data_IF_897758490654
#
_entry.id   IF_897758490654
#
_cell.length_a   1.000
_cell.length_b   1.000
_cell.length_c   1.000
_cell.angle_alpha   90.00
_cell.angle_beta   90.00
_cell.angle_gamma   90.00
#
_symmetry.space_group_name_H-M   'P 1'
#
loop_
_entity.id
_entity.type
_entity.pdbx_description
1 polymer ?
#
# COMPACT_ATOMS: atom_id res chain seq x y z
N UNK A 1 25.08 -87.39 15.74
CA UNK A 1 24.45 -86.89 14.43
C UNK A 1 23.40 -86.07 15.02
N UNK A 2 23.82 -84.71 14.69
CA UNK A 2 23.44 -83.32 14.36
C UNK A 2 22.05 -83.31 13.62
N UNK A 3 21.36 -82.78 15.02
CA UNK A 3 20.68 -81.76 14.87
C UNK A 3 19.93 -80.88 13.74
N UNK A 4 18.67 -81.30 13.53
CA UNK A 4 17.59 -79.83 13.23
C UNK A 4 18.24 -78.40 13.29
N UNK A 5 17.96 -77.68 12.26
CA UNK A 5 17.49 -76.18 12.09
C UNK A 5 17.95 -75.64 10.99
N UNK A 6 16.68 -75.70 10.23
CA UNK A 6 16.63 -75.12 8.70
C UNK A 6 15.19 -74.65 8.69
N UNK A 7 14.40 -73.50 8.87
CA UNK A 7 13.36 -73.05 8.55
C UNK A 7 13.21 -72.00 9.71
N UNK A 8 13.65 -70.16 9.50
CA UNK A 8 12.78 -69.40 10.17
C UNK A 8 13.71 -67.95 10.52
N UNK A 9 14.58 -67.83 9.13
CA UNK A 9 15.21 -66.72 9.42
C UNK A 9 15.03 -65.65 8.12
N UNK A 10 14.16 -66.36 6.92
CA UNK A 10 14.48 -65.44 5.38
C UNK A 10 12.50 -64.86 5.64
N UNK A 11 12.02 -64.95 6.40
CA UNK A 11 10.08 -64.22 6.50
C UNK A 11 10.85 -63.13 7.11
N UNK A 12 11.63 -63.14 8.38
CA UNK A 12 11.82 -61.91 9.05
C UNK A 12 12.57 -60.43 8.54
N UNK A 13 12.92 -61.03 7.87
CA UNK A 13 14.26 -59.95 7.34
C UNK A 13 13.64 -59.14 5.99
N UNK A 14 12.35 -60.00 5.04
CA UNK A 14 11.39 -59.22 4.26
C UNK A 14 10.71 -58.66 4.66
N UNK A 15 9.76 -58.75 5.70
CA UNK A 15 9.30 -57.93 6.89
C UNK A 15 9.78 -56.76 7.18
N UNK A 16 11.40 -56.82 8.13
CA UNK A 16 12.02 -55.73 8.51
C UNK A 16 11.97 -54.75 7.21
N UNK A 17 12.88 -55.12 6.33
CA UNK A 17 13.06 -54.25 4.86
C UNK A 17 11.57 -53.36 4.15
N UNK A 18 10.67 -54.33 4.41
CA UNK A 18 9.24 -53.66 3.80
C UNK A 18 8.99 -52.82 5.47
N UNK A 19 9.35 -52.73 6.63
CA UNK A 19 8.93 -51.94 7.81
C UNK A 19 10.29 -50.69 7.31
N UNK A 20 11.27 -51.07 7.32
CA UNK A 20 12.34 -49.83 6.81
C UNK A 20 11.70 -48.85 5.70
N UNK A 21 11.09 -49.58 4.63
CA UNK A 21 10.85 -48.92 3.37
C UNK A 21 9.51 -47.86 3.74
N UNK A 22 8.71 -48.58 4.57
CA UNK A 22 7.74 -47.55 5.48
C UNK A 22 8.05 -46.67 6.31
N UNK A 23 9.29 -46.92 6.87
CA UNK A 23 10.07 -45.55 8.07
C UNK A 23 10.79 -44.68 7.06
N UNK A 24 11.20 -45.16 5.86
CA UNK A 24 12.45 -44.31 5.22
C UNK A 24 11.34 -43.61 3.99
N UNK A 25 10.08 -43.83 3.94
CA UNK A 25 9.31 -43.11 2.75
C UNK A 25 8.92 -41.95 3.12
N UNK A 26 9.51 -41.17 4.00
CA UNK A 26 9.32 -39.35 4.15
C UNK A 26 9.27 -39.40 2.65
N UNK A 27 8.09 -38.73 2.51
CA UNK A 27 7.23 -38.25 1.24
C UNK A 27 8.04 -36.73 0.72
N UNK A 28 9.41 -37.03 -0.39
CA UNK A 28 10.06 -36.19 -0.64
C UNK A 28 9.11 -34.34 -0.82
N UNK A 29 9.28 -33.68 -0.36
CA UNK A 29 8.61 -32.54 -0.26
C UNK A 29 8.63 -32.19 -1.89
N UNK A 30 7.36 -31.97 -2.46
CA UNK A 30 7.63 -31.38 -3.72
C UNK A 30 7.85 -30.28 -3.90
N UNK A 31 9.02 -30.53 -5.24
CA UNK A 31 10.22 -29.36 -4.73
C UNK A 31 9.55 -27.83 -5.36
N UNK A 32 9.78 -26.83 -4.13
CA UNK A 32 9.36 -25.66 -4.22
C UNK A 32 9.49 -24.33 -5.42
N UNK A 33 8.57 -24.58 -6.22
CA UNK A 33 8.59 -23.89 -7.43
C UNK A 33 8.12 -22.55 -7.09
N UNK A 34 9.36 -21.71 -7.36
CA UNK A 34 9.28 -19.87 -7.20
C UNK A 34 8.67 -19.82 -8.23
N UNK A 35 7.35 -18.94 -8.05
CA UNK A 35 6.64 -18.26 -8.95
C UNK A 35 7.63 -17.07 -9.34
N UNK A 36 7.25 -17.34 -11.06
CA UNK A 36 7.89 -15.90 -11.85
C UNK A 36 6.96 -14.65 -11.56
N UNK A 37 7.84 -13.64 -10.83
CA UNK A 37 7.30 -11.99 -10.69
C UNK A 37 7.06 -11.87 -12.54
N UNK A 38 5.64 -11.05 -12.59
CA UNK A 38 5.65 -10.52 -13.68
C UNK A 38 6.69 -9.39 -14.04
N UNK A 39 7.12 -9.37 -15.85
CA UNK A 39 8.36 -7.77 -15.59
C UNK A 39 7.52 -6.87 -15.48
N UNK A 40 7.51 -5.71 -15.44
CA UNK A 40 6.96 -4.45 -15.24
C UNK A 40 7.47 -3.88 -16.66
N UNK A 41 6.60 -3.07 -17.18
CA UNK A 41 6.78 -1.92 -18.66
C UNK A 41 6.68 -0.67 -17.77
N UNK A 42 8.05 -0.16 -17.32
CA UNK A 42 8.72 0.59 -16.80
C UNK A 42 8.20 2.07 -17.21
N UNK A 43 7.84 2.30 -18.47
CA UNK A 43 7.40 3.30 -19.08
C UNK A 43 5.76 3.33 -18.71
N UNK A 44 5.31 2.08 -19.50
CA UNK A 44 3.53 2.55 -18.88
C UNK A 44 2.84 2.83 -17.50
N UNK A 45 3.88 2.09 -16.87
CA UNK A 45 3.33 2.24 -15.23
C UNK A 45 3.57 3.54 -14.73
N UNK A 46 4.83 3.93 -14.89
CA UNK A 46 4.99 5.54 -14.95
C UNK A 46 3.72 6.41 -14.89
N UNK A 47 3.37 5.97 -16.68
CA UNK A 47 2.13 6.99 -17.13
C UNK A 47 1.03 6.74 -16.34
N UNK A 48 0.78 5.45 -15.94
CA UNK A 48 -0.43 5.15 -15.50
C UNK A 48 -0.27 5.77 -13.83
N UNK A 49 0.67 5.92 -13.50
CA UNK A 49 1.01 6.36 -12.22
C UNK A 49 0.38 7.93 -11.80
N UNK A 50 1.20 8.58 -13.06
CA UNK A 50 0.75 10.18 -13.30
C UNK A 50 -0.94 10.26 -13.32
N UNK A 51 -1.53 9.68 -14.18
CA UNK A 51 -2.90 9.47 -14.48
C UNK A 51 -3.41 9.42 -13.84
N UNK A 52 -3.12 8.06 -12.91
CA UNK A 52 -4.27 7.46 -11.23
C UNK A 52 -4.17 8.67 -10.53
N UNK A 53 -2.42 9.32 -9.85
CA UNK A 53 -2.54 10.14 -8.91
C UNK A 53 -3.06 11.35 -8.98
N UNK A 54 -3.20 12.02 -10.64
CA UNK A 54 -3.79 13.12 -10.90
C UNK A 54 -5.68 12.77 -11.23
N UNK A 55 -5.93 11.86 -11.34
CA UNK A 55 -7.33 11.38 -10.74
C UNK A 55 -7.93 11.98 -9.58
N UNK A 56 -6.89 11.30 -8.74
CA UNK A 56 -7.01 11.24 -7.01
C UNK A 56 -7.00 12.93 -6.91
N UNK A 57 -5.87 13.34 -7.34
CA UNK A 57 -5.71 15.03 -7.10
C UNK A 57 -6.82 15.96 -6.78
N UNK A 58 -7.44 15.23 -8.45
CA UNK A 58 -8.40 16.12 -8.92
C UNK A 58 -9.70 15.87 -8.40
N UNK A 59 -10.02 14.73 -8.08
CA UNK A 59 -11.15 14.49 -7.42
C UNK A 59 -11.86 14.64 -5.67
N UNK A 60 -9.89 15.33 -5.14
CA UNK A 60 -10.24 15.96 -4.27
C UNK A 60 -9.61 17.85 -4.30
N UNK A 61 -10.10 18.22 -5.28
CA UNK A 61 -10.01 19.05 -5.48
C UNK A 61 -8.93 20.46 -5.51
N UNK A 62 -7.79 19.48 -6.39
CA UNK A 62 -6.50 19.66 -6.23
C UNK A 62 -5.96 19.93 -8.34
N UNK A 63 -5.16 20.72 -8.48
CA UNK A 63 -5.01 20.75 -9.28
C UNK A 63 -3.92 19.56 -9.75
N UNK A 64 -3.81 19.04 -11.17
CA UNK A 64 -3.14 17.85 -11.26
C UNK A 64 -1.21 18.10 -11.49
N UNK A 65 -0.63 17.12 -11.36
CA UNK A 65 0.69 17.59 -11.24
C UNK A 65 0.95 17.40 -13.21
N UNK A 66 1.81 18.05 -13.13
CA UNK A 66 2.72 17.89 -14.51
C UNK A 66 4.10 17.24 -14.50
N UNK A 67 4.26 16.67 -15.42
CA UNK A 67 5.67 15.95 -15.36
C UNK A 67 6.80 16.41 -15.80
N UNK A 68 7.85 16.52 -14.67
CA UNK A 68 8.78 17.02 -15.36
C UNK A 68 10.39 16.49 -15.58
N UNK A 69 11.30 16.41 -16.48
CA UNK A 69 12.44 15.94 -17.16
C UNK A 69 13.73 15.56 -15.36
N UNK A 70 13.64 16.96 -15.15
CA UNK A 70 14.37 16.94 -13.86
C UNK A 70 13.85 16.11 -12.43
N UNK A 71 12.86 16.25 -12.45
CA UNK A 71 12.38 15.20 -11.35
C UNK A 71 12.53 13.79 -11.70
N UNK A 72 11.80 13.48 -13.07
CA UNK A 72 12.02 12.04 -13.19
C UNK A 72 13.26 11.15 -13.51
N UNK A 73 14.31 12.20 -13.55
CA UNK A 73 15.96 11.97 -13.77
C UNK A 73 16.10 11.35 -12.24
N UNK A 74 15.91 12.61 -11.44
CA UNK A 74 16.30 12.27 -10.30
C UNK A 74 15.26 10.96 -8.94
N UNK A 75 13.95 10.91 -9.79
CA UNK A 75 13.56 9.74 -8.89
C UNK A 75 13.96 8.25 -9.28
N UNK A 76 13.79 8.45 -11.08
CA UNK A 76 14.76 6.72 -11.58
C UNK A 76 15.93 6.66 -10.90
N UNK A 77 16.52 7.48 -10.45
CA UNK A 77 18.37 7.55 -10.59
C UNK A 77 18.36 6.75 -8.68
N UNK A 78 17.00 7.43 -7.87
CA UNK A 78 16.70 6.62 -6.55
C UNK A 78 16.06 5.37 -6.07
N UNK A 79 15.06 5.67 -7.42
CA UNK A 79 14.62 3.99 -7.41
C UNK A 79 15.57 2.66 -8.12
N UNK A 80 16.59 3.18 -8.90
CA UNK A 80 17.30 2.55 -9.40
C UNK A 80 18.60 2.22 -8.38
N UNK A 81 18.68 3.16 -7.18
CA UNK A 81 20.15 3.17 -6.53
C UNK A 81 19.00 2.06 -5.46
N UNK A 82 18.12 2.12 -5.07
CA UNK A 82 17.23 1.28 -4.03
C UNK A 82 17.00 -0.35 -4.42
N UNK A 83 16.49 -0.36 -5.68
CA UNK A 83 16.31 -2.15 -6.12
C UNK A 83 17.91 -2.30 -6.31
N UNK A 84 19.15 -1.76 -6.64
CA UNK A 84 20.06 -2.56 -6.79
C UNK A 84 21.13 -2.34 -5.68
N UNK A 85 20.63 -1.87 -4.56
CA UNK A 85 21.12 -1.88 -2.57
C UNK A 85 20.74 -2.86 -1.94
N UNK A 86 19.29 -3.05 -2.53
CA UNK A 86 18.07 -3.87 -1.49
C UNK A 86 18.14 -3.16 -0.36
N UNK A 87 17.65 -2.02 -0.66
CA UNK A 87 17.36 -1.02 0.17
C UNK A 87 15.64 -0.51 0.56
N UNK A 88 15.81 0.46 0.76
CA UNK A 88 14.06 1.29 1.46
C UNK A 88 14.74 2.54 1.87
N UNK A 89 13.04 3.19 1.60
CA UNK A 89 13.13 4.78 2.41
C UNK A 89 13.66 5.60 1.63
N UNK A 90 14.02 7.19 1.94
CA UNK A 90 14.30 8.60 1.40
C UNK A 90 15.95 8.73 1.11
N UNK A 91 16.64 7.48 1.83
CA UNK A 91 18.46 7.79 1.94
C UNK A 91 19.13 7.08 1.23
N UNK A 92 20.69 7.76 0.53
CA UNK A 92 21.05 6.97 0.19
C UNK A 92 22.48 7.25 0.90
N UNK A 93 23.48 6.08 0.62
CA UNK A 93 24.84 6.49 1.66
C UNK A 93 26.14 6.23 0.47
N UNK A 94 27.03 7.33 0.60
CA UNK A 94 27.57 7.72 -0.07
C UNK A 94 28.83 6.49 -0.52
N UNK A 95 28.61 5.66 -0.31
CA UNK A 95 29.79 4.16 -0.22
C UNK A 95 29.18 3.89 -1.89
N UNK A 96 28.06 3.99 -2.46
CA UNK A 96 27.33 2.93 -3.71
C UNK A 96 27.89 4.45 -4.81
N UNK A 97 28.12 3.50 -6.15
CA UNK A 97 28.84 4.35 -7.11
C UNK A 97 27.54 5.15 -8.11
N UNK A 98 26.39 4.45 -7.81
CA UNK A 98 25.06 5.36 -8.16
C UNK A 98 24.65 6.37 -7.31
N UNK A 99 25.74 6.78 -6.59
CA UNK A 99 25.19 7.57 -5.21
C UNK A 99 24.91 9.38 -6.31
N UNK A 100 23.67 9.98 -5.73
CA UNK A 100 23.63 11.04 -6.48
C UNK A 100 22.97 12.17 -5.00
N UNK A 101 23.11 11.71 -3.99
CA UNK A 101 22.38 12.63 -3.21
C UNK A 101 21.83 12.05 -1.82
N UNK A 102 22.46 12.29 -0.63
CA UNK A 102 21.99 11.66 0.42
C UNK A 102 20.24 12.03 0.81
N UNK A 103 19.86 12.78 0.30
CA UNK A 103 18.46 13.13 0.61
C UNK A 103 17.88 13.66 -0.73
N UNK A 104 16.50 13.61 -1.36
CA UNK A 104 16.13 14.12 -2.09
C UNK A 104 16.11 15.23 -2.55
N UNK A 105 16.24 16.38 -1.98
CA UNK A 105 17.05 17.98 -1.89
C UNK A 105 18.62 17.78 -3.03
N UNK A 106 18.86 17.01 -2.31
CA UNK A 106 20.41 16.50 -3.25
C UNK A 106 20.50 16.30 -4.19
N UNK A 107 19.20 15.29 -4.41
CA UNK A 107 19.02 14.18 -5.71
C UNK A 107 18.91 15.10 -7.01
N UNK A 108 17.60 16.39 -6.38
CA UNK A 108 17.31 16.55 -7.67
C UNK A 108 17.78 17.67 -7.71
N UNK A 109 18.37 18.33 -7.40
CA UNK A 109 19.73 19.57 -7.38
C UNK A 109 20.59 18.82 -8.53
N UNK A 110 21.41 17.47 -8.15
CA UNK A 110 22.07 16.67 -8.65
C UNK A 110 21.53 16.37 -10.36
N UNK A 111 20.59 16.06 -10.00
CA UNK A 111 19.33 15.79 -11.71
C UNK A 111 18.99 17.06 -12.08
N UNK A 112 20.08 18.39 -11.99
CA UNK A 112 19.32 19.87 -12.61
C UNK A 112 18.17 20.27 -12.25
N UNK A 113 17.58 20.10 -11.30
CA UNK A 113 16.36 21.01 -10.92
C UNK A 113 17.21 22.31 -10.27
N UNK A 114 15.97 23.05 -10.59
CA UNK A 114 16.73 24.62 -10.08
C UNK A 114 16.41 24.59 -8.83
N UNK A 115 15.81 23.97 -8.08
CA UNK A 115 15.28 24.20 -6.55
C UNK A 115 15.34 22.83 -5.89
N UNK A 116 16.31 23.20 -4.27
CA UNK A 116 16.53 21.81 -3.80
C UNK A 116 15.18 21.51 -2.55
N UNK A 117 14.00 22.39 -2.90
CA UNK A 117 12.69 22.60 -2.73
C UNK A 117 11.60 20.90 -2.90
N UNK A 118 11.34 19.78 -2.53
CA UNK A 118 11.01 18.99 -2.74
C UNK A 118 10.24 17.87 -1.68
N UNK A 119 9.18 17.49 -1.86
CA UNK A 119 8.40 16.59 -1.19
C UNK A 119 8.90 15.07 -1.99
N UNK A 120 8.77 14.39 -1.33
CA UNK A 120 9.05 12.54 -1.68
C UNK A 120 8.04 12.03 -1.14
N UNK A 121 7.67 10.97 -2.07
CA UNK A 121 6.95 9.62 -1.73
C UNK A 121 7.95 8.92 -2.23
N UNK A 122 7.99 7.17 -1.44
CA UNK A 122 8.97 6.49 -2.34
C UNK A 122 8.10 5.08 -1.32
N UNK A 123 7.74 4.05 -2.08
CA UNK A 123 7.33 2.71 -1.63
C UNK A 123 8.82 1.43 -2.68
N UNK A 124 8.44 0.60 -1.73
CA UNK A 124 9.60 -0.68 -2.05
C UNK A 124 8.26 -1.89 -2.10
N UNK A 125 8.66 -3.16 -2.80
CA UNK A 125 8.01 -4.10 -3.16
C UNK A 125 6.81 -3.90 -3.41
N UNK A 126 5.82 -3.35 -4.15
CA UNK A 126 4.61 -3.40 -4.71
C UNK A 126 4.55 -3.63 -6.14
N UNK A 127 3.83 -4.21 -6.20
CA UNK A 127 3.35 -5.05 -7.64
C UNK A 127 3.55 -4.06 -8.91
N UNK A 128 2.90 -3.25 -8.89
CA UNK A 128 2.59 -1.83 -9.81
C UNK A 128 2.30 -0.65 -9.17
N UNK A 129 2.24 0.25 -9.98
CA UNK A 129 1.74 1.43 -9.97
C UNK A 129 0.07 2.11 -8.94
N UNK A 130 -0.50 1.15 -9.11
CA UNK A 130 -1.25 0.92 -7.98
C UNK A 130 -2.04 0.57 -6.95
N UNK A 131 -1.23 -0.22 -6.55
CA UNK A 131 -0.88 -0.47 -4.88
C UNK A 131 -0.04 0.46 -4.47
N UNK A 132 1.49 1.03 -5.19
CA UNK A 132 2.23 1.79 -4.80
C UNK A 132 1.08 2.66 -3.68
N UNK A 133 0.70 3.56 -4.91
CA UNK A 133 0.02 4.83 -4.89
C UNK A 133 -1.04 4.47 -4.06
N UNK A 134 -2.15 3.21 -3.80
CA UNK A 134 -3.27 2.63 -2.86
C UNK A 134 -2.53 2.95 -1.26
N UNK A 135 -1.33 2.16 -0.94
CA UNK A 135 -0.48 1.98 0.11
C UNK A 135 -0.41 3.16 0.41
N UNK A 136 0.43 4.04 0.02
CA UNK A 136 0.93 5.68 -0.01
C UNK A 136 -0.29 6.34 0.18
N UNK A 137 -1.50 6.23 -0.44
CA UNK A 137 -2.47 7.07 0.07
C UNK A 137 -3.40 6.25 1.38
N UNK A 138 -3.47 5.48 1.85
CA UNK A 138 -3.79 4.60 3.08
C UNK A 138 -2.57 5.21 4.53
N UNK A 139 -1.02 5.60 4.06
CA UNK A 139 -0.48 5.80 4.96
C UNK A 139 -0.54 7.49 5.30
N UNK A 140 -0.86 8.29 6.17
CA UNK A 140 -1.59 9.22 6.61
C UNK A 140 -0.35 10.99 5.88
N UNK A 141 0.60 10.64 6.33
CA UNK A 141 1.98 11.64 5.98
C UNK A 141 2.40 11.25 4.56
N UNK A 142 2.35 9.95 3.78
CA UNK A 142 2.57 9.93 2.86
C UNK A 142 1.29 10.83 1.36
N UNK A 143 -0.12 10.50 2.11
CA UNK A 143 -0.89 10.95 1.75
C UNK A 143 -0.87 12.83 1.42
N UNK A 144 -0.89 12.88 2.69
CA UNK A 144 -0.93 14.12 3.20
C UNK A 144 0.24 14.89 1.64
N UNK A 145 1.46 14.74 1.57
CA UNK A 145 2.45 14.75 0.74
C UNK A 145 2.05 14.79 -0.74
N UNK A 146 1.03 13.70 -1.13
CA UNK A 146 0.66 13.82 -2.36
C UNK A 146 -0.67 14.56 -2.40
N UNK A 147 -1.25 15.47 -1.28
CA UNK A 147 -2.00 16.22 -1.54
C UNK A 147 -2.12 17.94 -1.10
N UNK A 148 -0.53 17.73 -1.03
CA UNK A 148 0.38 19.41 -1.08
C UNK A 148 -0.76 20.25 -1.94
N UNK A 149 -1.46 21.03 -1.31
CA UNK A 149 -1.44 22.46 -2.10
C UNK A 149 -0.46 23.33 -2.49
N UNK A 150 0.92 23.40 -2.42
CA UNK A 150 1.96 23.95 -3.03
C UNK A 150 2.62 23.02 -4.40
N UNK A 151 2.41 21.91 -4.47
CA UNK A 151 3.15 21.14 -5.65
C UNK A 151 2.25 20.81 -6.59
N UNK A 152 2.70 21.38 -7.86
CA UNK A 152 1.74 20.89 -9.36
C UNK A 152 2.97 20.56 -10.35
N UNK A 153 4.15 20.24 -9.56
CA UNK A 153 4.83 19.38 -10.80
C UNK A 153 5.48 18.33 -9.75
N UNK A 154 5.75 17.04 -10.80
CA UNK A 154 5.73 16.22 -10.16
C UNK A 154 7.40 15.38 -11.12
N UNK A 155 8.05 14.39 -11.05
CA UNK A 155 8.79 13.20 -11.04
C UNK A 155 8.41 12.07 -10.58
N UNK A 156 8.36 10.74 -11.70
CA UNK A 156 8.01 9.35 -11.03
C UNK A 156 9.56 8.46 -12.00
N UNK A 157 9.72 8.08 -10.87
CA UNK A 157 10.46 6.88 -11.53
C UNK A 157 10.26 5.59 -10.60
N UNK A 158 10.44 4.61 -11.98
CA UNK A 158 10.15 2.96 -10.88
C UNK A 158 11.01 2.43 -11.69
N UNK A 159 11.17 1.23 -10.79
CA UNK A 159 12.03 0.06 -11.23
C UNK A 159 12.40 -1.14 -10.50
N UNK A 160 12.51 -1.76 -11.21
CA UNK A 160 12.18 -3.34 -11.03
C UNK A 160 14.12 -4.22 -11.24
N UNK A 161 13.98 -4.78 -9.93
CA UNK A 161 15.70 -5.57 -10.17
C UNK A 161 15.60 -6.38 -11.40
N UNK A 162 16.44 -7.05 -12.25
CA UNK A 162 16.66 -8.04 -13.06
C UNK A 162 16.33 -9.21 -13.02
N UNK A 163 16.89 -9.64 -11.75
CA UNK A 163 16.72 -11.08 -10.98
C UNK A 163 15.80 -11.32 -10.31
N UNK A 164 15.96 -10.61 -9.10
CA UNK A 164 15.03 -10.30 -8.07
C UNK A 164 13.68 -9.79 -8.54
N UNK A 165 12.72 -10.16 -9.22
CA UNK A 165 11.77 -9.34 -9.99
C UNK A 165 11.00 -8.70 -9.07
N UNK A 166 10.69 -9.12 -7.69
CA UNK A 166 10.02 -9.20 -6.22
C UNK A 166 10.40 -7.38 -5.91
N UNK A 167 11.83 -7.28 -5.77
CA UNK A 167 12.62 -6.27 -5.71
C UNK A 167 12.54 -5.14 -6.25
N UNK A 168 10.92 -3.85 -6.35
CA UNK A 168 10.71 -3.13 -6.95
C UNK A 168 10.72 -1.81 -5.98
N UNK A 169 10.93 -0.19 -6.76
CA UNK A 169 11.31 0.63 -6.04
C UNK A 169 9.69 1.73 -6.92
N UNK A 170 9.27 2.79 -6.65
CA UNK A 170 8.36 3.61 -6.76
C UNK A 170 8.50 5.06 -6.15
N UNK A 171 9.24 5.71 -6.79
CA UNK A 171 9.80 7.34 -6.30
C UNK A 171 8.99 8.83 -7.01
N UNK A 172 8.15 9.19 -5.93
CA UNK A 172 7.43 10.49 -6.45
C UNK A 172 7.88 11.69 -5.81
N UNK A 173 8.80 12.18 -6.67
CA UNK A 173 9.67 13.46 -6.32
C UNK A 173 8.64 15.19 -7.11
N UNK A 174 7.37 15.55 -5.87
CA UNK A 174 6.68 16.46 -5.94
C UNK A 174 7.77 18.11 -5.76
N UNK A 175 7.05 19.18 -6.46
CA UNK A 175 7.70 20.52 -6.18
C UNK A 175 6.49 21.37 -6.85
N UNK A 176 7.23 22.61 -7.08
CA UNK A 176 6.64 23.43 -7.87
C UNK A 176 6.98 24.38 -8.95
N UNK A 177 6.21 24.45 -9.97
CA UNK A 177 6.77 24.97 -11.34
C UNK A 177 6.72 26.33 -11.33
N UNK A 178 5.97 27.26 -10.03
CA UNK A 178 6.59 28.55 -9.86
C UNK A 178 7.24 28.77 -9.28
N UNK A 179 8.01 27.70 -8.16
CA UNK A 179 9.20 27.51 -7.53
C UNK A 179 10.50 27.80 -8.37
N UNK A 180 10.15 26.52 -9.16
CA UNK A 180 11.34 26.23 -10.02
C UNK A 180 11.74 27.38 -11.07
N UNK A 181 10.99 28.01 -11.55
CA UNK A 181 11.13 29.58 -12.30
C UNK A 181 11.73 30.49 -11.62
N UNK A 182 11.23 30.60 -10.56
CA UNK A 182 12.11 31.66 -9.36
C UNK A 182 13.53 31.15 -9.10
N UNK A 183 13.68 29.97 -8.70
CA UNK A 183 15.03 29.43 -8.76
C UNK A 183 15.81 29.61 -10.10
N UNK A 184 15.66 29.50 -11.25
CA UNK A 184 15.92 30.01 -12.35
C UNK A 184 16.21 31.18 -12.59
N UNK A 185 15.29 31.98 -11.94
CA UNK A 185 16.03 33.64 -12.18
C UNK A 185 16.45 34.00 -11.33
N UNK A 186 16.36 33.76 -9.92
CA UNK A 186 17.51 34.25 -8.25
C UNK A 186 17.15 33.07 -7.66
N UNK A 187 18.57 32.38 -7.86
CA UNK A 187 19.32 31.41 -6.49
C UNK A 187 19.25 32.07 -5.60
N UNK A 188 18.87 33.34 -4.93
CA UNK A 188 19.40 33.28 -3.42
C UNK A 188 17.93 33.57 -3.04
N UNK A 189 17.11 33.41 -3.61
CA UNK A 189 15.71 34.23 -3.48
C UNK A 189 15.22 34.24 -1.98
N UNK A 190 15.04 35.36 -1.84
CA UNK A 190 14.33 35.40 -0.34
C UNK A 190 13.08 34.69 -0.01
N UNK A 191 13.12 34.24 1.30
CA UNK A 191 11.95 33.79 1.88
C UNK A 191 10.39 34.20 1.36
N UNK A 192 10.25 36.00 1.46
CA UNK A 192 9.42 36.46 0.84
C UNK A 192 8.92 35.67 -0.39
N UNK A 193 9.75 35.71 -1.31
CA UNK A 193 9.38 35.65 -2.89
C UNK A 193 9.67 34.09 -2.94
N UNK A 194 10.22 33.11 -1.79
CA UNK A 194 9.61 31.38 -2.19
C UNK A 194 7.97 31.59 -1.36
N UNK A 195 8.12 32.23 -0.37
CA UNK A 195 6.11 32.28 0.21
C UNK A 195 5.00 32.30 -1.28
N UNK A 196 5.74 33.75 -1.46
CA UNK A 196 4.72 33.72 -2.75
C UNK A 196 4.39 33.23 -3.69
N UNK A 197 5.41 32.63 -4.52
CA UNK A 197 5.74 31.13 -5.52
C UNK A 197 4.40 30.26 -5.06
N UNK A 198 5.05 29.53 -3.46
CA UNK A 198 4.27 28.58 -3.11
C UNK A 198 2.76 28.94 -3.03
N UNK A 199 2.50 30.04 -2.15
CA UNK A 199 1.13 30.56 -2.32
C UNK A 199 0.23 31.02 -2.96
N UNK A 200 1.03 31.18 -4.77
CA UNK A 200 0.72 31.03 -6.09
C UNK A 200 -0.08 30.02 -6.52
N UNK A 201 0.39 28.94 -6.01
CA UNK A 201 0.28 27.55 -6.69
C UNK A 201 -0.94 27.49 -5.68
N UNK A 202 -1.02 26.93 -4.56
CA UNK A 202 -1.99 27.29 -3.25
C UNK A 202 -3.52 27.95 -3.88
N UNK A 203 -3.27 28.78 -4.29
CA UNK A 203 -4.66 29.37 -4.56
C UNK A 203 -5.52 29.39 -5.62
N UNK A 204 -4.58 28.19 -6.53
CA UNK A 204 -5.20 27.53 -7.63
C UNK A 204 -6.11 26.22 -7.02
N UNK A 205 -5.70 25.65 -6.19
CA UNK A 205 -6.40 24.97 -5.61
C UNK A 205 -7.91 24.84 -4.58
N UNK A 206 -8.70 24.07 -4.20
CA UNK A 206 -9.86 24.21 -3.92
C UNK A 206 -9.14 24.86 -2.09
N UNK A 207 -10.25 25.92 -1.36
CA UNK A 207 -10.15 25.90 -0.06
C UNK A 207 -10.36 25.06 0.96
N UNK A 208 -10.68 23.43 0.29
CA UNK A 208 -10.79 23.18 1.54
C UNK A 208 -10.47 20.99 0.62
N UNK A 209 -9.80 20.33 1.28
CA UNK A 209 -9.59 19.08 0.05
C UNK A 209 -10.11 17.60 1.39
N UNK A 210 -10.90 17.09 1.00
CA UNK A 210 -10.99 15.87 2.11
C UNK A 210 -10.88 14.66 0.99
N UNK A 211 -10.83 13.36 1.99
CA UNK A 211 -9.90 12.43 1.76
C UNK A 211 -10.30 11.12 2.47
N UNK A 212 -11.03 10.27 1.79
CA UNK A 212 -11.93 9.83 0.24
C UNK A 212 -12.23 10.96 0.33
N UNK A 213 -12.76 11.07 -1.34
CA UNK A 213 -13.39 12.49 -1.71
C UNK A 213 -14.70 12.38 -2.00
N UNK A 214 -15.53 13.12 -1.82
CA UNK A 214 -16.89 12.69 -1.92
C UNK A 214 -17.27 11.94 -3.51
N UNK A 215 -18.31 10.93 -2.89
CA UNK A 215 -18.57 9.67 -4.09
C UNK A 215 -17.33 8.79 -4.37
N UNK A 216 -16.14 9.03 -3.96
CA UNK A 216 -14.91 8.39 -4.39
C UNK A 216 -15.07 6.77 -4.02
N UNK A 217 -14.96 6.07 -5.30
CA UNK A 217 -15.10 4.43 -5.31
C UNK A 217 -13.53 3.89 -5.09
N UNK A 218 -13.35 2.54 -5.11
CA UNK A 218 -12.40 1.69 -5.34
C UNK A 218 -11.51 2.14 -3.73
N UNK A 219 -11.71 2.66 -3.03
CA UNK A 219 -10.90 2.94 -1.69
C UNK A 219 -10.34 1.66 -0.93
N UNK A 220 -9.19 1.85 -0.36
CA UNK A 220 -8.43 0.79 -0.06
C UNK A 220 -9.46 0.61 1.29
N UNK A 221 -9.86 -0.47 1.95
CA UNK A 221 -10.32 -0.63 3.03
C UNK A 221 -9.34 -0.20 4.54
N UNK A 222 -8.21 -0.50 4.57
CA UNK A 222 -6.91 -0.74 5.65
C UNK A 222 -5.92 0.50 5.59
N UNK A 223 -5.49 0.43 6.57
CA UNK A 223 -4.21 1.31 6.96
C UNK A 223 -3.07 -0.14 7.50
N UNK A 224 -1.64 0.01 7.17
CA UNK A 224 -1.34 -1.12 7.52
C UNK A 224 0.05 -0.61 8.68
N UNK A 225 1.05 0.06 7.56
CA UNK A 225 2.22 0.96 8.24
C UNK A 225 2.73 2.15 7.57
N UNK A 226 3.58 2.80 8.49
CA UNK A 226 3.97 4.10 7.87
C UNK A 226 5.40 4.61 8.55
N UNK A 227 6.33 4.66 7.91
CA UNK A 227 7.35 5.06 8.89
C UNK A 227 7.39 6.92 8.85
N UNK A 228 7.31 7.79 9.95
CA UNK A 228 7.26 7.25 11.04
C UNK A 228 5.47 6.64 11.00
N UNK A 229 5.50 5.95 12.34
CA UNK A 229 4.22 5.32 12.23
C UNK A 229 3.10 5.94 13.22
N UNK A 230 2.10 6.16 12.53
CA UNK A 230 0.89 7.34 13.35
C UNK A 230 0.05 6.50 14.54
N UNK A 231 0.04 5.08 14.22
CA UNK A 231 -1.02 4.10 15.01
C UNK A 231 0.25 2.59 15.37
N UNK A 232 1.92 3.18 16.08
CA UNK A 232 2.31 2.25 16.20
C UNK A 232 1.80 0.52 16.87
N UNK A 233 0.51 0.88 17.71
CA UNK A 233 0.03 -0.24 18.28
C UNK A 233 -0.82 -1.03 17.42
N UNK A 234 -0.87 -0.34 16.37
CA UNK A 234 -1.94 -1.18 15.49
C UNK A 234 -1.06 -1.68 14.06
N UNK A 235 -0.85 -2.97 13.75
CA UNK A 235 -0.34 -3.16 12.30
C UNK A 235 -1.77 -3.22 11.21
N UNK A 236 -2.37 -3.40 12.08
CA UNK A 236 -3.95 -3.42 10.78
C UNK A 236 -4.91 -1.82 11.41
N UNK A 237 -5.45 -1.51 11.02
CA UNK A 237 -6.70 -0.54 11.16
C UNK A 237 -7.39 -0.02 9.37
N UNK A 238 -8.42 0.75 10.10
CA UNK A 238 -9.35 1.10 8.79
C UNK A 238 -8.72 2.10 8.21
N UNK A 239 -9.04 2.47 6.87
CA UNK A 239 -8.13 3.58 6.03
C UNK A 239 -8.43 5.01 6.53
N UNK A 240 -8.07 5.53 7.12
CA UNK A 240 -8.13 6.68 7.40
C UNK A 240 -8.77 8.05 6.70
N UNK A 241 -9.49 8.79 7.18
CA UNK A 241 -9.97 9.98 6.52
C UNK A 241 -9.42 11.13 7.05
N UNK A 242 -9.77 11.89 5.78
CA UNK A 242 -8.87 13.45 5.72
C UNK A 242 -9.27 14.54 5.83
N UNK A 243 -9.46 16.03 6.40
CA UNK A 243 -10.07 17.34 5.91
C UNK A 243 -8.67 17.80 6.03
N UNK A 244 -8.51 18.47 4.90
CA UNK A 244 -6.89 20.12 5.18
C UNK A 244 -7.89 21.08 4.43
N UNK A 245 -7.96 22.02 5.02
CA UNK A 245 -8.04 23.69 4.92
C UNK A 245 -6.87 23.52 4.09
N UNK A 246 -6.87 24.44 3.38
CA UNK A 246 -6.06 25.09 2.02
C UNK A 246 -5.43 26.43 3.06
N UNK A 247 -4.41 26.95 3.69
CA UNK A 247 -4.11 28.01 4.10
C UNK A 247 -3.43 29.11 3.54
N UNK A 248 -3.82 29.26 2.39
CA UNK A 248 -4.30 30.32 1.55
C UNK A 248 -4.93 31.29 1.74
N UNK A 249 -6.42 30.83 1.99
CA UNK A 249 -7.60 30.88 2.58
C UNK A 249 -7.76 31.08 3.59
N UNK A 250 -7.01 30.17 4.53
CA UNK A 250 -7.70 29.58 6.19
C UNK A 250 -6.52 30.04 7.22
N UNK A 251 -6.41 30.17 8.07
CA UNK A 251 -5.63 30.34 9.52
C UNK A 251 -5.39 29.79 10.61
N UNK A 252 -6.84 29.68 11.03
CA UNK A 252 -6.60 28.81 11.96
C UNK A 252 -7.83 28.01 12.11
N UNK A 253 -7.65 26.70 12.96
CA UNK A 253 -8.73 25.40 12.83
C UNK A 253 -8.78 24.84 14.39
N UNK A 254 -10.44 25.04 14.79
CA UNK A 254 -10.57 23.87 15.68
C UNK A 254 -11.20 22.73 15.63
N UNK A 255 -11.03 21.62 15.51
CA UNK A 255 -12.31 20.49 15.52
C UNK A 255 -12.89 20.27 16.30
N UNK A 256 -14.73 20.33 15.86
CA UNK A 256 -15.67 20.08 17.18
C UNK A 256 -15.97 18.48 16.45
N UNK A 257 -16.02 18.33 15.66
CA UNK A 257 -17.00 16.69 15.29
C UNK A 257 -16.04 16.07 13.86
N UNK A 258 -15.97 14.81 13.74
CA UNK A 258 -15.33 13.75 13.14
C UNK A 258 -15.65 12.78 13.18
N UNK A 259 -16.75 11.95 12.68
CA UNK A 259 -17.36 10.88 13.05
C UNK A 259 -17.61 9.99 11.02
N UNK A 260 -17.70 9.06 11.48
CA UNK A 260 -17.86 7.79 10.41
C UNK A 260 -18.89 6.85 10.50
N UNK A 261 -19.63 6.45 9.89
CA UNK A 261 -20.83 5.63 9.90
C UNK A 261 -20.89 4.59 8.67
N UNK A 262 -21.08 3.57 8.87
CA UNK A 262 -21.62 2.17 8.08
C UNK A 262 -22.46 2.41 7.17
N UNK A 263 -22.56 1.57 6.34
CA UNK A 263 -23.55 1.47 4.88
C UNK A 263 -25.23 1.21 5.87
N UNK A 264 -25.24 0.79 6.99
CA UNK A 264 -26.24 1.00 7.75
C UNK A 264 -26.90 2.07 8.72
N UNK A 265 -25.95 2.54 8.85
CA UNK A 265 -25.92 3.97 9.40
C UNK A 265 -25.61 4.01 10.67
N UNK A 266 -25.08 3.29 11.05
CA UNK A 266 -24.58 3.09 12.58
C UNK A 266 -23.00 3.72 12.11
N UNK A 267 -22.71 4.41 13.69
CA UNK A 267 -21.86 5.29 14.04
C UNK A 267 -20.60 3.86 14.00
N UNK A 268 -19.34 4.54 13.86
CA UNK A 268 -18.62 3.19 14.43
C UNK A 268 -17.56 4.62 15.06
N UNK A 269 -17.83 3.85 16.25
CA UNK A 269 -17.15 5.03 17.55
C UNK A 269 -15.75 4.26 17.80
N UNK A 270 -15.41 3.42 17.29
CA UNK A 270 -13.78 2.87 18.23
C UNK A 270 -13.04 3.37 16.54
N UNK A 271 -12.19 4.92 17.08
CA UNK A 271 -12.00 5.86 16.22
C UNK A 271 -10.80 6.52 16.90
N UNK A 272 -10.05 7.16 16.57
CA UNK A 272 -8.76 7.98 16.84
C UNK A 272 -8.66 9.68 16.18
N UNK A 273 -8.81 10.29 16.67
CA UNK A 273 -8.92 11.86 15.90
C UNK A 273 -7.59 12.60 16.01
N UNK A 274 -6.98 12.93 14.90
CA UNK A 274 -5.36 13.82 15.26
C UNK A 274 -5.76 15.08 14.56
N UNK A 275 -4.74 16.16 14.96
CA UNK A 275 -4.62 16.89 14.60
C UNK A 275 -3.36 18.10 14.78
N UNK A 276 -2.65 18.84 14.16
CA UNK A 276 -1.12 19.51 14.31
C UNK A 276 -1.17 18.76 15.81
N UNK A 277 -1.97 19.18 16.81
CA UNK A 277 -1.39 18.98 18.72
C UNK A 277 -1.35 17.87 18.76
N UNK A 278 -2.24 16.76 18.40
CA UNK A 278 -2.72 15.47 18.89
C UNK A 278 -1.71 14.52 18.01
N UNK A 279 -1.46 14.72 16.89
CA UNK A 279 -0.61 13.73 16.25
C UNK A 279 0.86 13.46 16.90
N UNK A 280 0.94 12.30 17.10
CA UNK A 280 1.92 11.65 17.50
C UNK A 280 3.71 12.27 17.01
N UNK A 281 3.62 12.40 15.12
CA UNK A 281 4.83 12.30 14.81
C UNK A 281 4.66 13.35 14.55
N UNK A 282 3.98 14.96 15.33
CA UNK A 282 4.02 16.71 14.57
C UNK A 282 4.29 16.75 12.66
N UNK A 283 3.70 15.74 12.25
CA UNK A 283 3.88 15.66 10.92
C UNK A 283 2.32 16.07 10.03
N UNK A 284 1.24 17.06 10.79
CA UNK A 284 -0.40 17.63 10.23
C UNK A 284 0.42 19.01 10.45
N UNK A 285 -0.18 19.23 9.50
CA UNK A 285 -0.59 20.87 9.64
C UNK A 285 -1.35 21.59 10.70
N UNK A 286 -1.59 22.60 11.01
CA UNK A 286 -2.70 23.32 11.87
C UNK A 286 -3.55 23.04 11.49
N UNK A 287 -4.03 22.74 10.18
CA UNK A 287 -5.33 22.72 9.24
C UNK A 287 -5.64 21.66 8.65
N UNK A 288 -4.85 20.62 9.10
CA UNK A 288 -5.06 19.17 8.96
C UNK A 288 -5.93 18.25 10.15
N UNK A 289 -7.30 17.69 9.55
CA UNK A 289 -7.62 17.09 10.50
C UNK A 289 -7.70 15.33 9.90
N UNK A 290 -7.35 14.35 11.06
CA UNK A 290 -7.82 13.01 10.44
C UNK A 290 -8.64 12.12 11.31
N UNK A 291 -8.78 11.45 11.35
CA UNK A 291 -9.90 10.17 11.90
C UNK A 291 -9.27 8.91 11.17
N UNK A 292 -8.95 8.05 12.26
CA UNK A 292 -8.49 6.58 12.30
C UNK A 292 -9.73 5.78 12.76
N UNK A 293 -10.09 4.59 11.86
CA UNK A 293 -11.25 3.76 12.48
C UNK A 293 -10.17 2.75 12.86
N UNK A 294 -10.65 2.53 13.98
CA UNK A 294 -9.55 1.47 14.76
C UNK A 294 -9.34 -0.21 14.16
N UNK A 295 -11.05 -0.43 13.57
CA UNK A 295 -10.89 -1.57 12.88
C UNK A 295 -11.08 -1.57 11.38
N UNK A 296 -10.56 -2.13 10.42
CA UNK A 296 -10.27 -1.99 9.10
C UNK A 296 -11.49 -2.25 8.87
N UNK A 297 -12.33 -1.38 7.70
CA UNK A 297 -13.34 -1.13 7.33
C UNK A 297 -13.83 -2.39 6.23
N UNK A 298 -15.23 -2.71 5.68
CA UNK A 298 -15.25 -3.69 5.16
C UNK A 298 -15.00 -3.43 3.49
N UNK A 299 -14.89 -4.67 3.01
CA UNK A 299 -15.10 -4.46 1.14
C UNK A 299 -16.27 -4.16 0.41
N UNK A 300 -15.89 -3.43 -0.21
CA UNK A 300 -17.61 -3.09 -1.16
C UNK A 300 -18.56 -2.39 -0.49
N UNK A 301 -18.08 -1.80 0.74
CA UNK A 301 -19.14 -0.81 1.66
C UNK A 301 -19.45 0.18 1.12
N UNK A 302 -20.30 0.96 1.62
CA UNK A 302 -20.37 2.83 1.54
C UNK A 302 -20.59 3.19 3.11
N UNK A 303 -19.59 3.99 3.07
CA UNK A 303 -19.61 4.59 4.47
C UNK A 303 -19.62 6.33 4.17
N UNK A 304 -20.32 7.26 5.15
CA UNK A 304 -20.55 8.12 5.23
C UNK A 304 -19.80 8.82 6.67
N UNK A 305 -19.75 9.99 6.08
CA UNK A 305 -18.73 10.76 6.95
C UNK A 305 -19.19 12.45 7.47
N UNK A 306 -19.24 12.71 8.80
CA UNK A 306 -19.94 13.76 9.38
C UNK A 306 -18.89 14.68 9.89
N UNK A 307 -18.25 15.44 9.69
CA UNK A 307 -17.66 16.16 10.08
C UNK A 307 -17.71 17.99 10.42
N UNK A 308 -17.40 18.84 11.35
CA UNK A 308 -18.08 19.98 12.25
C UNK A 308 -16.54 20.61 12.48
N UNK A 309 -16.08 21.80 12.06
CA UNK A 309 -14.94 22.20 12.92
C UNK A 309 -15.15 24.04 12.60
N UNK A 310 -14.72 24.46 13.68
CA UNK A 310 -14.75 26.36 13.31
C UNK A 310 -13.39 26.52 12.83
N UNK A 311 -13.43 27.29 11.73
CA UNK A 311 -12.41 27.60 10.94
C UNK A 311 -12.80 29.10 10.90
N UNK A 312 -11.72 29.91 10.76
CA UNK A 312 -11.63 31.07 11.03
C UNK A 312 -12.84 31.92 11.78
N UNK A 313 -13.23 31.36 12.84
CA UNK A 313 -14.35 31.71 13.30
C UNK A 313 -15.58 31.72 13.14
N UNK A 314 -15.79 30.43 12.31
CA UNK A 314 -17.25 30.21 11.13
C UNK A 314 -17.49 28.89 11.78
N UNK A 315 -18.32 28.09 11.64
CA UNK A 315 -18.76 27.01 11.84
C UNK A 315 -19.01 26.38 10.39
N UNK A 316 -17.73 25.22 10.17
CA UNK A 316 -17.79 24.80 8.81
C UNK A 316 -18.63 23.25 8.97
N UNK A 317 -19.73 22.88 8.17
CA UNK A 317 -20.05 21.67 8.60
C UNK A 317 -19.76 20.97 6.59
N UNK A 318 -19.20 19.78 7.13
CA UNK A 318 -19.09 18.74 5.92
C UNK A 318 -20.05 17.20 5.70
N UNK A 319 -20.57 17.04 5.21
CA UNK A 319 -20.66 15.55 5.36
C UNK A 319 -20.78 14.59 3.36
N UNK A 320 -20.09 13.91 3.61
CA UNK A 320 -20.02 12.60 2.43
C UNK A 320 -20.10 11.80 2.39
N UNK A 321 -19.72 10.47 1.57
CA UNK A 321 -19.52 9.22 1.22
C UNK A 321 -18.35 8.82 0.47
N UNK A 322 -18.34 7.65 0.74
CA UNK A 322 -17.31 6.98 0.00
C UNK A 322 -17.58 5.58 0.05
N UNK A 323 -16.70 4.79 -0.97
CA UNK A 323 -17.09 3.29 -0.98
C UNK A 323 -15.54 2.64 -1.45
N UNK A 324 -15.85 1.31 -0.69
CA UNK A 324 -14.48 0.54 -0.38
C UNK A 324 -14.36 -0.69 -1.66
N UNK A 325 -13.17 -0.93 -2.05
CA UNK A 325 -13.35 -1.44 -3.26
C UNK A 325 -14.20 -3.05 -3.78
N UNK A 326 -14.44 -2.60 -4.66
CA UNK A 326 -15.46 -4.04 -4.92
C UNK A 326 -14.52 -4.44 -6.24
N UNK A 327 -14.89 -6.23 -5.73
CA UNK A 327 -14.07 -6.98 -7.36
C UNK A 327 -14.82 -7.46 -8.36
N UNK A 328 -14.75 -8.09 -9.48
CA UNK A 328 -15.33 -8.54 -10.51
C UNK A 328 -14.97 -9.38 -10.82
N UNK A 329 -14.65 -10.17 -9.20
CA UNK A 329 -14.82 -11.61 -9.07
C UNK A 329 -15.24 -12.31 -7.29
N UNK A 330 -16.12 -13.15 -7.27
CA UNK A 330 -16.19 -13.33 -5.93
C UNK A 330 -15.19 -13.47 -4.94
N UNK A 331 -15.81 -12.98 -3.64
CA UNK A 331 -15.14 -12.63 -2.51
C UNK A 331 -15.55 -13.38 -1.43
N UNK A 332 -15.36 -14.38 -0.82
CA UNK A 332 -15.35 -15.07 0.25
C UNK A 332 -14.85 -14.40 1.73
N UNK A 333 -15.47 -14.15 2.29
CA UNK A 333 -15.29 -13.75 4.40
C UNK A 333 -14.68 -14.70 5.07
N UNK A 334 -13.77 -15.02 5.58
CA UNK A 334 -13.46 -16.29 6.22
C UNK A 334 -13.35 -15.38 7.65
N UNK A 335 -14.74 -16.19 8.23
CA UNK A 335 -14.76 -15.96 9.72
C UNK A 335 -14.25 -17.79 10.57
N UNK A 336 -14.45 -18.61 10.24
CA UNK A 336 -14.47 -19.72 10.90
C UNK A 336 -13.37 -20.66 10.17
N UNK A 337 -12.76 -21.79 10.69
CA UNK A 337 -12.30 -22.83 10.30
C UNK A 337 -13.10 -23.93 9.65
N UNK A 338 -13.18 -24.65 8.67
CA UNK A 338 -13.17 -25.69 7.69
C UNK A 338 -14.25 -25.34 6.71
N UNK A 339 -14.25 -24.41 5.70
CA UNK A 339 -15.28 -24.46 5.03
C UNK A 339 -14.57 -24.93 3.78
N UNK A 340 -14.97 -26.03 2.85
CA UNK A 340 -15.35 -26.09 1.68
C UNK A 340 -15.53 -25.34 0.51
N UNK A 341 -14.43 -24.73 -0.08
CA UNK A 341 -14.94 -23.77 -1.29
C UNK A 341 -14.93 -24.65 -2.57
N UNK A 342 -15.48 -24.48 -3.39
CA UNK A 342 -15.48 -24.81 -4.82
C UNK A 342 -15.12 -23.63 -5.87
N UNK A 343 -13.90 -23.79 -6.62
CA UNK A 343 -13.45 -23.23 -7.33
C UNK A 343 -13.47 -24.09 -8.64
N UNK A 344 -13.64 -23.30 -9.74
CA UNK A 344 -13.67 -23.85 -10.97
C UNK A 344 -12.09 -23.32 -11.93
N UNK A 345 -12.11 -24.64 -12.26
CA UNK A 345 -10.23 -24.55 -12.70
C UNK A 345 -10.10 -23.34 -13.66
N UNK A 346 -8.97 -22.13 -13.91
CA UNK A 346 -8.47 -21.27 -14.32
C UNK A 346 -9.56 -20.25 -14.24
N UNK A 347 -10.13 -20.08 -12.76
CA UNK A 347 -10.95 -19.16 -12.21
C UNK A 347 -10.49 -18.51 -10.83
N UNK A 348 -10.37 -17.29 -10.64
CA UNK A 348 -9.58 -16.56 -9.40
C UNK A 348 -10.54 -16.55 -9.04
N UNK A 349 -10.85 -16.40 -7.40
CA UNK A 349 -11.82 -15.97 -5.74
C UNK A 349 -10.51 -15.51 -5.10
N UNK A 350 -11.69 -14.35 -4.47
CA UNK A 350 -10.84 -13.78 -3.64
C UNK A 350 -11.08 -13.76 -2.01
N UNK A 351 -10.41 -14.67 -1.42
CA UNK A 351 -10.08 -15.10 0.11
C UNK A 351 -10.00 -13.82 1.16
N UNK A 352 -10.35 -12.96 1.45
CA UNK A 352 -10.68 -12.23 2.88
C UNK A 352 -10.53 -12.70 4.33
N UNK A 353 -9.51 -12.19 4.93
CA UNK A 353 -9.52 -13.14 6.42
C UNK A 353 -9.26 -12.01 7.41
N UNK A 354 -10.89 -11.91 7.78
CA UNK A 354 -10.77 -10.14 8.36
C UNK A 354 -10.11 -10.83 9.95
N UNK A 355 -9.27 -9.64 9.85
CA UNK A 355 -8.46 -9.50 11.30
C UNK A 355 -9.09 -9.65 12.84
N UNK A 356 -8.91 -10.24 13.27
CA UNK A 356 -9.47 -10.92 14.89
C UNK A 356 -9.04 -9.88 15.82
N UNK A 357 -7.76 -9.38 15.59
CA UNK A 357 -6.92 -8.27 16.92
C UNK A 357 -6.03 -7.57 15.83
N UNK A 358 -6.01 -6.20 16.57
CA UNK A 358 -4.86 -5.14 16.09
C UNK A 358 -3.49 -5.11 15.51
N UNK A 359 -3.32 -6.80 15.84
CA UNK A 359 -1.73 -7.33 14.91
C UNK A 359 -1.89 -8.26 14.22
N UNK A 360 -2.95 -8.70 13.78
CA UNK A 360 -3.13 -10.09 13.36
C UNK A 360 -3.36 -9.87 11.74
N UNK A 361 -2.12 -10.21 10.90
CA UNK A 361 -1.74 -9.81 9.58
C UNK A 361 -1.93 -11.68 8.64
N UNK A 362 -1.83 -11.63 7.92
CA UNK A 362 -1.74 -13.03 7.46
C UNK A 362 -0.25 -13.10 7.21
N UNK A 363 0.56 -14.05 7.42
CA UNK A 363 1.32 -14.78 7.85
C UNK A 363 1.46 -16.92 7.19
N UNK A 364 2.75 -17.11 7.41
CA UNK A 364 3.10 -18.64 6.91
C UNK A 364 2.05 -19.29 5.94
N UNK A 365 1.91 -18.76 4.37
CA UNK A 365 0.86 -19.25 3.49
C UNK A 365 2.26 -20.55 2.77
N UNK A 366 1.59 -21.47 3.45
CA UNK A 366 1.48 -22.86 2.41
C UNK A 366 0.24 -23.48 1.70
N UNK A 367 0.87 -23.67 0.37
CA UNK A 367 -0.11 -23.96 -0.69
C UNK A 367 0.84 -25.03 -1.72
N UNK A 368 -0.38 -25.99 -2.38
CA UNK A 368 0.35 -26.55 -3.50
C UNK A 368 0.38 -25.96 -4.80
N UNK A 369 0.88 -26.42 -5.13
CA UNK A 369 1.97 -25.89 -6.72
C UNK A 369 0.92 -26.05 -8.03
N UNK A 370 -0.44 -26.29 -7.94
CA UNK A 370 -1.44 -26.23 -8.62
C UNK A 370 -2.51 -25.43 -8.29
N UNK A 371 -1.84 -24.54 -7.35
CA UNK A 371 -2.85 -23.42 -6.87
C UNK A 371 -1.90 -21.71 -7.15
N UNK A 372 -2.27 -21.23 -7.31
CA UNK A 372 -1.75 -19.82 -7.32
C UNK A 372 -2.84 -18.60 -6.79
N UNK A 373 -1.43 -18.23 -5.35
CA UNK A 373 -1.88 -16.85 -4.67
C UNK A 373 -1.04 -15.56 -4.77
N UNK A 374 -1.87 -14.49 -5.09
CA UNK A 374 -1.56 -13.03 -5.05
C UNK A 374 -2.01 -11.98 -3.99
N UNK A 375 -1.40 -11.85 -3.47
CA UNK A 375 -1.88 -10.65 -2.33
C UNK A 375 -2.15 -9.34 -2.75
N UNK A 376 -3.84 -9.53 -2.22
CA UNK A 376 -4.08 -7.85 -2.17
C UNK A 376 -3.42 -6.96 -1.68
N UNK A 377 -3.87 -7.47 -0.53
CA UNK A 377 -3.56 -6.69 0.98
C UNK A 377 -2.90 -7.68 2.00
N UNK A 378 -2.41 -7.23 3.34
CA UNK A 378 -1.69 -8.29 4.48
C UNK A 378 -2.86 -8.70 5.03
N UNK A 379 -4.13 -8.87 4.71
CA UNK A 379 -5.39 -9.98 5.16
C UNK A 379 -6.18 -10.28 3.76
N UNK A 380 -5.76 -10.19 2.24
CA UNK A 380 -6.26 -10.47 1.33
C UNK A 380 -5.88 -11.10 0.51
N UNK A 381 -6.05 -12.20 0.18
CA UNK A 381 -5.72 -12.83 -1.40
C UNK A 381 -6.44 -13.24 -2.06
N UNK A 382 -5.96 -13.42 -3.67
CA UNK A 382 -6.38 -13.74 -4.80
C UNK A 382 -5.80 -15.15 -5.25
N UNK A 383 -6.94 -16.09 -5.23
CA UNK A 383 -6.19 -17.41 -5.54
C UNK A 383 -7.12 -17.97 -6.90
N UNK A 384 -6.53 -18.56 -7.69
CA UNK A 384 -6.38 -18.95 -8.93
C UNK A 384 -6.15 -20.36 -8.89
N UNK A 385 -7.44 -21.27 -9.26
CA UNK A 385 -6.80 -22.43 -9.30
C UNK A 385 -6.35 -22.92 -10.62
N UNK A 386 -5.15 -23.35 -10.90
CA UNK A 386 -4.61 -24.07 -12.03
C UNK A 386 -4.57 -25.41 -12.78
N UNK A 387 -5.37 -25.83 -12.44
CA UNK A 387 -5.49 -27.38 -12.49
C UNK A 387 -6.29 -28.37 -11.89
N UNK A 388 -7.06 -29.03 -12.44
CA UNK A 388 -8.09 -29.98 -12.02
C UNK A 388 -7.59 -31.33 -11.44
N UNK A 389 -7.26 -31.02 -10.13
CA UNK A 389 -6.93 -32.56 -9.31
C UNK A 389 -8.08 -33.28 -8.62
N UNK A 390 -8.53 -34.40 -9.30
CA UNK A 390 -10.12 -35.03 -8.64
C UNK A 390 -9.98 -35.16 -6.81
N UNK A 391 -8.71 -34.23 -6.29
CA UNK A 391 -9.18 -34.61 -4.73
C UNK A 391 -8.88 -32.80 -4.17
N UNK A 392 -9.71 -33.19 -3.20
CA UNK A 392 -9.56 -31.55 -2.21
C UNK A 392 -8.52 -31.40 -1.77
N UNK A 393 -8.41 -30.02 -1.91
CA UNK A 393 -7.00 -29.78 -1.49
C UNK A 393 -7.16 -29.01 -0.43
N UNK A 394 -6.16 -28.86 0.58
CA UNK A 394 -5.96 -28.27 1.78
C UNK A 394 -5.31 -27.47 1.85
N UNK A 395 -5.79 -26.28 2.42
CA UNK A 395 -5.09 -24.90 2.56
C UNK A 395 -4.36 -24.68 3.83
N UNK A 396 -3.13 -24.14 4.26
CA UNK A 396 -2.87 -23.56 5.92
C UNK A 396 -2.49 -22.09 5.41
N UNK A 397 -2.90 -21.36 6.45
CA UNK A 397 -2.66 -19.88 6.23
C UNK A 397 -3.27 -19.05 7.52
N UNK A 398 -1.90 -19.28 8.18
CA UNK A 398 -1.56 -19.11 9.70
C UNK A 398 -2.53 -19.81 10.28
N UNK A 399 -3.37 -18.97 10.90
CA UNK A 399 -4.15 -20.01 11.94
C UNK A 399 -6.06 -20.81 11.22
N UNK A 400 -5.37 -20.47 9.54
CA UNK A 400 -7.19 -20.37 9.08
C UNK A 400 -6.65 -22.20 7.59
N UNK A 401 -7.20 -22.88 7.78
CA UNK A 401 -7.51 -24.65 7.54
C UNK A 401 -8.54 -24.30 6.29
N UNK A 402 -8.45 -23.99 5.29
CA UNK A 402 -9.57 -24.05 4.19
C UNK A 402 -9.48 -25.43 3.40
N UNK A 403 -10.37 -25.80 2.81
CA UNK A 403 -10.33 -27.36 1.88
C UNK A 403 -11.02 -26.67 0.23
N UNK A 404 -10.16 -26.71 -0.56
CA UNK A 404 -10.51 -26.25 -2.05
C UNK A 404 -11.15 -27.19 -3.08
N UNK A 405 -12.27 -27.43 -3.13
CA UNK A 405 -12.37 -28.44 -3.85
C UNK A 405 -12.66 -28.05 -5.76
N UNK A 406 -11.81 -28.20 -6.01
CA UNK A 406 -11.29 -27.64 -7.76
C UNK A 406 -12.62 -28.43 -8.47
N UNK A 407 -13.00 -28.18 -9.17
CA UNK A 407 -13.95 -28.88 -10.16
C UNK A 407 -13.40 -28.41 -11.90
N UNK A 408 -13.73 -28.95 -12.63
CA UNK A 408 -13.46 -28.72 -14.27
C UNK A 408 -14.87 -27.57 -14.69
#
# INVERSE_FOLDING_TARGET
MKKQSHTFIIGGFVLFATYLYYLSATPIPDPLTIKEVPKLNIQVEEQNALNYLNSLRIGAGLVPFQSQHQLNKAARSHANYLTNHFTYGHQQQAIHKDFTGKFASSRVTHAGYATPLVIENVSTHNQNYKESINGLFSAIYHRLAFLDFRSDAIGIGISQHRHQKQQTAFVYNMSSKTLETLYKKNKNASSTEINQALNSNKKRNQNVVIYPFNKQQGVPPAFFDELPDPLPEHKVSGFPISVSFNSAFHKEGKLLKFELYNNDGVQIHNTLKFNHQTDPNKRLEKLDFVLFPLKRLEWNSKYHVKFLAIIDKEIVSKEWSFQTQKFNIPLHVINHNNHVFTVKENHSRIFYFPPTSKVDLLQDIAYPSNVDIEFIDKNTIKLTALASIQRKQKLSIGKYHLTLDIRR
#
